data_IF_812863197068
#
_entry.id   IF_812863197068
#
_cell.length_a   1.000
_cell.length_b   1.000
_cell.length_c   1.000
_cell.angle_alpha   90.00
_cell.angle_beta   90.00
_cell.angle_gamma   90.00
#
_symmetry.space_group_name_H-M   'P 1'
#
loop_
_entity.id
_entity.type
_entity.pdbx_description
1 polymer ?
#
# COMPACT_ATOMS: atom_id res chain seq x y z
N UNK A 1 20.77 7.25 2.99
CA UNK A 1 20.71 5.70 2.94
C UNK A 1 19.88 5.23 3.62
N UNK A 2 18.54 5.40 2.51
CA UNK A 2 17.20 4.37 2.96
C UNK A 2 17.49 3.15 2.95
N UNK A 3 17.01 2.67 3.98
CA UNK A 3 17.07 0.99 4.09
C UNK A 3 16.12 0.48 3.47
N UNK A 4 15.51 0.42 2.39
CA UNK A 4 14.84 0.23 1.55
C UNK A 4 15.12 -2.07 1.67
N UNK A 5 14.40 -2.25 2.75
CA UNK A 5 14.17 -3.86 2.67
C UNK A 5 13.27 -4.14 1.61
N UNK A 6 13.37 -4.73 0.65
CA UNK A 6 12.22 -4.77 -0.57
C UNK A 6 11.18 -4.79 -0.13
N UNK A 7 10.19 -4.04 -0.64
CA UNK A 7 8.78 -3.78 -1.12
C UNK A 7 7.62 -4.86 -0.35
N UNK A 8 6.87 -4.90 0.49
CA UNK A 8 5.86 -6.15 0.04
C UNK A 8 4.92 -5.74 -0.92
N UNK A 9 4.83 -7.42 -1.35
CA UNK A 9 3.90 -7.44 -2.44
C UNK A 9 2.60 -7.63 -2.33
N UNK A 10 1.36 -7.22 -3.04
CA UNK A 10 0.40 -7.60 -2.93
C UNK A 10 -0.55 -7.74 -3.96
N UNK A 11 -0.85 -8.84 -4.13
CA UNK A 11 -1.73 -9.63 -4.96
C UNK A 11 -3.74 -8.61 -5.22
N UNK A 12 -3.98 -8.16 -6.35
CA UNK A 12 -5.45 -7.53 -6.55
C UNK A 12 -5.42 -7.86 -7.69
N UNK A 13 -7.09 -8.49 -7.66
CA UNK A 13 -8.07 -8.25 -9.16
C UNK A 13 -8.31 -7.06 -9.05
N UNK A 14 -8.31 -6.35 -9.99
CA UNK A 14 -8.71 -4.72 -10.64
C UNK A 14 -10.00 -5.15 -10.48
N UNK A 15 -10.69 -6.57 -11.59
CA UNK A 15 -12.27 -6.20 -11.49
C UNK A 15 -13.04 -7.35 -10.71
N UNK A 16 -12.33 -7.21 -9.64
CA UNK A 16 -13.17 -8.13 -8.47
C UNK A 16 -13.25 -6.80 -7.30
N UNK A 17 -14.28 -7.07 -6.11
CA UNK A 17 -14.52 -5.89 -4.78
C UNK A 17 -13.10 -5.81 -4.71
N UNK A 18 -12.09 -6.19 -4.73
CA UNK A 18 -10.30 -5.99 -4.27
C UNK A 18 -9.93 -5.00 -4.97
N UNK A 19 -10.40 -4.89 -6.03
CA UNK A 19 -10.37 -3.32 -7.13
C UNK A 19 -10.53 -2.13 -6.55
N UNK A 20 -11.54 -2.60 -5.33
CA UNK A 20 -11.93 -0.92 -4.54
C UNK A 20 -10.61 -0.52 -3.48
N UNK A 21 -10.43 0.89 -4.05
CA UNK A 21 -9.46 1.37 -3.10
C UNK A 21 -8.84 1.56 -1.81
N UNK A 22 -9.99 1.29 -1.10
CA UNK A 22 -9.84 1.00 -0.15
C UNK A 22 -10.01 -0.83 0.52
N UNK A 23 -9.95 -1.48 0.01
CA UNK A 23 -9.14 -2.16 -0.02
C UNK A 23 -8.06 -2.70 -0.28
N UNK A 24 -7.74 -2.34 -1.21
CA UNK A 24 -6.16 -2.12 -1.71
C UNK A 24 -5.20 -1.48 -0.42
N UNK A 25 -5.57 -0.60 0.05
CA UNK A 25 -4.79 -0.09 1.20
C UNK A 25 -5.39 -0.86 2.45
N UNK A 26 -6.12 -1.60 3.04
CA UNK A 26 -6.52 -2.29 3.87
C UNK A 26 -5.26 -3.31 3.67
N UNK A 27 -4.99 -4.00 2.22
CA UNK A 27 -3.67 -5.24 1.75
C UNK A 27 -2.71 -4.64 2.15
N UNK A 28 -2.53 -3.42 1.46
CA UNK A 28 -1.25 -2.84 1.50
C UNK A 28 -0.80 -2.54 3.07
N UNK A 29 -1.65 -2.13 4.10
CA UNK A 29 -1.08 -1.89 5.43
C UNK A 29 -1.02 -3.67 5.98
N UNK A 30 -2.16 -4.56 6.07
CA UNK A 30 -1.10 -5.95 6.37
C UNK A 30 -0.14 -5.90 5.54
N UNK A 31 0.15 -6.12 4.93
CA UNK A 31 1.69 -6.40 3.95
C UNK A 31 2.96 -6.17 5.08
N UNK A 32 2.78 -4.69 4.79
CA UNK A 32 3.59 -3.90 5.76
C UNK A 32 3.89 -4.45 6.93
N UNK A 33 2.63 -4.61 8.04
CA UNK A 33 2.64 -5.23 9.41
C UNK A 33 3.35 -6.59 9.18
N UNK A 34 3.36 -7.40 8.06
CA UNK A 34 3.73 -8.83 7.94
C UNK A 34 5.37 -8.68 7.82
N UNK A 35 5.94 -7.63 6.96
CA UNK A 35 6.91 -7.67 6.11
C UNK A 35 7.95 -6.88 7.10
N UNK A 36 7.65 -5.57 7.53
CA UNK A 36 8.68 -4.72 8.67
C UNK A 36 8.39 -4.67 9.94
N UNK A 37 8.49 -5.33 10.65
CA UNK A 37 8.65 -5.75 12.42
C UNK A 37 9.04 -4.77 12.93
N UNK A 38 9.37 -3.50 12.46
CA UNK A 38 10.43 -2.47 13.03
C UNK A 38 9.49 -1.08 12.88
N UNK A 39 9.67 -0.72 11.53
CA UNK A 39 9.15 0.58 11.26
C UNK A 39 7.64 0.12 10.67
N UNK A 40 6.69 -0.66 10.60
CA UNK A 40 5.90 -0.73 10.22
C UNK A 40 4.90 0.57 10.44
N UNK A 41 4.80 0.90 11.78
CA UNK A 41 3.97 1.90 12.43
C UNK A 41 4.25 3.40 11.66
N UNK A 42 5.44 3.86 11.57
CA UNK A 42 5.89 4.92 10.94
C UNK A 42 5.41 4.77 9.49
N UNK A 43 5.55 3.35 8.75
CA UNK A 43 5.24 3.72 7.15
C UNK A 43 3.99 3.34 6.99
N UNK A 44 2.81 3.03 7.75
CA UNK A 44 1.49 3.03 7.75
C UNK A 44 0.63 4.31 8.20
N UNK A 45 1.38 5.11 9.24
CA UNK A 45 1.14 6.60 9.13
C UNK A 45 1.51 7.21 8.04
N UNK A 46 2.29 7.24 7.53
CA UNK A 46 2.76 7.97 6.25
C UNK A 46 2.30 7.82 5.15
N UNK A 47 1.75 6.38 5.11
CA UNK A 47 0.89 6.25 3.88
C UNK A 47 -0.77 6.28 4.19
N UNK A 48 -1.11 6.26 5.26
CA UNK A 48 -2.61 6.79 5.49
C UNK A 48 -2.86 8.16 5.63
N UNK A 49 -1.59 9.25 5.74
CA UNK A 49 -1.23 10.76 5.83
C UNK A 49 -1.74 11.41 4.38
N UNK A 50 -0.80 10.45 3.48
CA UNK A 50 -0.50 11.20 2.03
C UNK A 50 -1.87 10.33 1.06
N UNK A 51 -2.33 9.02 1.73
CA UNK A 51 -3.39 8.44 0.95
C UNK A 51 -5.29 9.19 0.86
N UNK A 52 -4.99 10.10 1.83
CA UNK A 52 -6.14 11.17 2.28
C UNK A 52 -5.92 12.58 2.18
N UNK A 53 -4.94 12.66 1.37
CA UNK A 53 -4.63 13.87 0.42
C UNK A 53 -4.98 13.43 -1.14
N UNK A 54 -5.52 12.10 -1.56
CA UNK A 54 -5.20 11.78 -3.00
C UNK A 54 -6.89 12.40 -3.23
N UNK A 55 -6.54 12.90 -4.52
CA UNK A 55 -7.95 12.74 -5.29
C UNK A 55 -8.26 12.67 -6.15
N UNK A 56 -8.21 11.18 -6.96
CA UNK A 56 -7.86 10.37 -7.53
C UNK A 56 -8.18 9.02 -7.05
N UNK A 57 -8.50 7.77 -7.92
CA UNK A 57 -8.50 6.75 -7.73
C UNK A 57 -6.72 6.22 -7.86
N UNK A 58 -6.67 6.67 -9.18
CA UNK A 58 -4.92 6.59 -10.06
C UNK A 58 -3.95 7.66 -8.99
N UNK A 59 -4.36 8.40 -8.47
CA UNK A 59 -3.19 9.47 -7.16
C UNK A 59 -3.62 8.29 -6.02
N UNK A 60 -4.38 7.85 -5.38
CA UNK A 60 -4.55 6.93 -4.40
C UNK A 60 -3.93 5.82 -4.59
N UNK A 61 -3.99 5.33 -5.86
CA UNK A 61 -3.45 3.61 -6.17
C UNK A 61 -1.27 3.87 -6.09
N UNK A 62 -1.35 4.91 -7.12
CA UNK A 62 0.29 5.75 -6.57
C UNK A 62 0.78 6.05 -5.84
N UNK A 63 0.30 6.50 -4.30
CA UNK A 63 0.27 6.59 -3.06
C UNK A 63 0.79 5.59 -2.63
N UNK A 64 0.13 4.49 -3.17
CA UNK A 64 -0.20 2.61 -2.52
C UNK A 64 1.23 2.05 -3.07
N UNK A 65 1.23 2.49 -4.30
CA UNK A 65 2.86 1.85 -5.02
C UNK A 65 3.80 2.40 -4.32
N UNK A 66 3.69 3.60 -3.69
CA UNK A 66 4.95 3.63 -3.00
C UNK A 66 5.96 3.15 -1.82
N UNK A 67 4.65 2.52 -1.37
CA UNK A 67 4.70 1.36 0.39
C UNK A 67 4.83 0.48 -0.13
N UNK A 68 4.05 -0.33 -1.06
CA UNK A 68 3.91 -1.88 -2.08
C UNK A 68 4.33 -2.29 -3.17
N UNK A 69 4.25 -3.19 -3.50
CA UNK A 69 4.63 -3.79 -4.98
C UNK A 69 3.25 -4.59 -4.95
N UNK A 70 2.31 -3.52 -6.17
CA UNK A 70 1.01 -4.35 -6.46
C UNK A 70 1.33 -5.10 -7.84
N UNK A 71 0.69 -6.47 -7.83
CA UNK A 71 0.75 -7.37 -9.19
C UNK A 71 -0.60 -7.79 -9.27
N UNK A 72 -0.83 -7.71 -10.14
CA UNK A 72 -2.32 -8.06 -10.81
C UNK A 72 -2.31 -9.29 -11.14
N UNK A 73 -4.08 -9.97 -10.71
CA UNK A 73 -3.72 -11.78 -10.63
C UNK A 73 -5.22 -11.76 -11.20
#
# INVERSE_FOLDING_TARGET
MSNFRTKPKIRIDFNSPDGNIYFILAAAVNAIKAYNLFDAKEQIAALKAEFNNARSYDDALDIIRKYVDIAEC
#
